data_IF_490394867437
#
_entry.id   IF_490394867437
#
_cell.length_a   1.000
_cell.length_b   1.000
_cell.length_c   1.000
_cell.angle_alpha   90.00
_cell.angle_beta   90.00
_cell.angle_gamma   90.00
#
_symmetry.space_group_name_H-M   'P 1'
#
loop_
_entity.id
_entity.type
_entity.pdbx_description
1 polymer ?
#
# COMPACT_ATOMS: atom_id res chain seq x y z
N UNK A 1 5.21 2.10 -18.42
CA UNK A 1 3.95 1.58 -17.30
C UNK A 1 4.15 2.74 -16.13
N UNK A 2 2.82 2.31 -16.15
CA UNK A 2 2.06 3.32 -14.49
C UNK A 2 2.57 2.36 -13.77
N UNK A 3 3.18 3.22 -12.66
CA UNK A 3 3.35 2.71 -11.40
C UNK A 3 1.98 2.76 -10.51
N UNK A 4 1.99 2.12 -9.64
CA UNK A 4 0.23 2.36 -8.84
C UNK A 4 0.73 2.22 -7.17
N UNK A 5 1.87 2.09 -7.08
CA UNK A 5 2.92 2.56 -5.88
C UNK A 5 4.09 2.88 -6.03
N UNK A 6 4.89 3.45 -4.78
CA UNK A 6 5.90 4.48 -4.62
C UNK A 6 6.49 3.73 -3.06
N UNK A 7 7.69 3.53 -3.50
CA UNK A 7 8.57 3.14 -2.30
C UNK A 7 9.17 4.00 -1.64
N UNK A 8 8.56 4.04 -0.56
CA UNK A 8 8.99 4.88 0.94
C UNK A 8 9.81 4.41 1.91
N UNK A 9 10.34 3.54 1.74
CA UNK A 9 11.15 2.80 2.84
C UNK A 9 11.73 1.51 1.79
N UNK A 10 13.47 1.60 2.43
CA UNK A 10 14.26 0.49 1.80
C UNK A 10 14.14 -0.62 2.54
N UNK A 11 14.28 -1.55 1.99
CA UNK A 11 14.29 -2.96 3.05
C UNK A 11 15.58 -2.75 3.76
N UNK A 12 15.51 -3.68 4.91
CA UNK A 12 16.70 -4.24 5.43
C UNK A 12 17.15 -5.54 5.62
N UNK A 13 18.21 -5.66 5.49
CA UNK A 13 18.88 -6.78 5.37
C UNK A 13 18.87 -7.19 7.30
N UNK A 14 18.88 -8.79 7.20
CA UNK A 14 18.72 -9.35 8.71
C UNK A 14 20.37 -9.27 9.18
N UNK A 15 20.53 -8.78 10.65
CA UNK A 15 22.28 -8.91 11.39
C UNK A 15 21.52 -9.50 12.68
N UNK A 16 22.55 -9.90 12.80
CA UNK A 16 22.85 -10.60 14.68
C UNK A 16 21.19 -11.26 14.74
N UNK A 17 20.88 -12.40 14.38
CA UNK A 17 19.91 -12.95 14.43
C UNK A 17 18.00 -12.05 14.44
N UNK A 18 18.40 -11.08 13.79
CA UNK A 18 17.45 -10.09 13.47
C UNK A 18 16.45 -10.80 11.66
N UNK A 19 16.02 -10.83 11.79
CA UNK A 19 15.32 -11.14 10.22
C UNK A 19 15.16 -9.97 9.22
N UNK A 20 15.42 -10.35 7.86
CA UNK A 20 15.28 -9.29 6.65
C UNK A 20 13.80 -8.52 7.09
N UNK A 21 13.72 -7.57 6.47
CA UNK A 21 12.75 -6.91 6.10
C UNK A 21 12.30 -6.36 4.98
N UNK A 22 11.34 -6.80 4.19
CA UNK A 22 11.30 -5.77 2.57
C UNK A 22 11.21 -4.76 2.78
N UNK A 23 10.96 -4.07 1.39
CA UNK A 23 10.71 -2.43 1.70
C UNK A 23 9.32 -1.80 1.48
N UNK A 24 9.03 -0.84 1.92
CA UNK A 24 7.50 -0.74 2.49
C UNK A 24 6.94 0.66 0.55
N UNK A 25 6.00 0.05 0.45
CA UNK A 25 5.33 0.81 -0.34
C UNK A 25 4.11 1.26 -0.21
N UNK A 26 3.79 2.44 -0.46
CA UNK A 26 2.07 3.08 -0.59
C UNK A 26 1.74 3.52 -1.96
N UNK A 27 0.26 3.32 -1.74
CA UNK A 27 -0.12 3.80 -2.97
C UNK A 27 -0.07 5.27 -3.37
N UNK A 28 0.20 5.80 -4.76
CA UNK A 28 0.15 6.97 -4.83
C UNK A 28 -1.19 7.89 -4.15
N UNK A 29 -2.35 7.51 -4.58
CA UNK A 29 -3.16 7.80 -3.58
C UNK A 29 -3.57 8.27 -2.38
N UNK A 30 -2.73 7.79 -1.50
CA UNK A 30 -2.22 7.65 -0.15
C UNK A 30 -2.03 8.88 0.57
N UNK A 31 -1.40 9.95 -0.05
CA UNK A 31 -0.88 11.38 -0.09
C UNK A 31 -2.08 12.07 0.31
N UNK A 32 -2.92 12.17 -0.62
CA UNK A 32 -3.91 13.01 -0.59
C UNK A 32 -5.24 12.43 -0.33
N UNK A 33 -5.18 11.37 0.68
CA UNK A 33 -6.05 10.74 0.92
C UNK A 33 -7.31 10.16 -0.35
N UNK A 34 -7.82 8.92 0.00
CA UNK A 34 -8.45 8.21 -1.06
C UNK A 34 -10.08 9.26 -1.61
N UNK A 35 -10.31 8.62 -2.84
CA UNK A 35 -11.47 9.29 -3.15
C UNK A 35 -12.51 8.81 -1.96
N UNK A 36 -13.52 9.00 -1.32
CA UNK A 36 -14.72 8.75 -1.10
C UNK A 36 -15.72 7.48 -1.70
N UNK A 37 -16.17 6.45 -0.99
CA UNK A 37 -16.55 5.40 -1.29
C UNK A 37 -17.67 6.04 -2.22
N UNK A 38 -18.45 4.89 -3.48
CA UNK A 38 -19.59 5.44 -3.94
C UNK A 38 -21.01 4.46 -2.47
N UNK A 39 -21.81 5.89 -2.37
CA UNK A 39 -22.74 5.67 -1.19
C UNK A 39 -23.19 4.49 -1.47
N UNK A 40 -23.54 3.82 -2.96
CA UNK A 40 -24.23 2.90 -2.74
C UNK A 40 -23.62 1.09 -2.38
N UNK A 41 -22.04 1.63 -2.66
CA UNK A 41 -21.43 0.22 -2.31
C UNK A 41 -20.79 0.41 -0.84
N UNK A 42 -21.39 -0.54 0.34
CA UNK A 42 -21.30 -0.19 1.95
C UNK A 42 -20.26 -1.68 2.09
N UNK A 43 -19.68 -2.75 0.96
CA UNK A 43 -18.74 -3.86 0.82
C UNK A 43 -18.83 -3.96 -0.06
N UNK A 44 -17.33 -4.56 0.10
CA UNK A 44 -16.59 -5.25 -1.54
C UNK A 44 -17.39 -6.00 -2.26
N UNK A 45 -18.26 -6.65 -1.08
CA UNK A 45 -19.30 -7.75 -1.59
C UNK A 45 -20.40 -7.19 -2.43
N UNK A 46 -21.00 -6.21 -2.61
CA UNK A 46 -21.51 -5.13 -3.64
C UNK A 46 -21.31 -5.68 -5.51
N UNK A 47 -19.92 -5.77 -5.06
CA UNK A 47 -19.91 -5.23 -6.77
C UNK A 47 -19.11 -6.77 -7.24
N UNK A 48 -18.58 -8.00 -6.46
CA UNK A 48 -18.53 -8.90 -7.10
C UNK A 48 -19.63 -10.42 -7.03
#
# INVERSE_FOLDING_TARGET
>A
MKSFATKVEEGREGTNGKLSVGPVYRNLLSEDQFPPSDPDLTTAWDIF
#
